data_IF_248326840897
#
_entry.id   IF_248326840897
#
_cell.length_a   1.000
_cell.length_b   1.000
_cell.length_c   1.000
_cell.angle_alpha   90.00
_cell.angle_beta   90.00
_cell.angle_gamma   90.00
#
_symmetry.space_group_name_H-M   'P 1'
#
loop_
_entity.id
_entity.type
_entity.pdbx_description
1 polymer ?
#
# COMPACT_ATOMS: atom_id res chain seq x y z
N UNK A 1 -2.10 76.94 32.59
CA UNK A 1 -2.57 75.09 32.41
C UNK A 1 -2.08 74.89 30.45
N UNK A 2 -1.53 73.44 31.04
CA UNK A 2 -1.60 72.59 29.80
C UNK A 2 -2.08 71.18 29.95
N UNK A 3 -2.83 70.82 29.21
CA UNK A 3 -3.52 69.79 29.43
C UNK A 3 -3.05 68.63 28.61
N UNK A 4 -2.32 67.40 29.04
CA UNK A 4 -1.91 66.49 28.33
C UNK A 4 -3.28 65.55 27.65
N UNK A 5 -2.95 65.57 26.70
CA UNK A 5 -3.94 64.99 25.85
C UNK A 5 -3.24 63.72 25.52
N UNK A 6 -3.32 62.24 26.17
CA UNK A 6 -3.09 60.87 26.45
C UNK A 6 -3.42 60.53 25.37
N UNK A 7 -2.61 60.11 23.98
CA UNK A 7 -3.12 58.87 22.99
C UNK A 7 -2.89 57.65 23.14
N UNK A 8 -4.36 57.16 23.26
CA UNK A 8 -4.32 55.42 23.52
C UNK A 8 -3.97 54.82 22.38
N UNK A 9 -2.44 54.41 22.12
CA UNK A 9 -2.30 53.21 21.35
C UNK A 9 -3.57 52.10 21.25
N UNK A 10 -3.89 52.22 20.09
CA UNK A 10 -4.72 51.13 19.83
C UNK A 10 -4.30 49.97 19.62
N UNK A 11 -3.54 49.02 20.19
CA UNK A 11 -3.21 47.69 20.38
C UNK A 11 -4.36 46.63 20.01
N UNK A 12 -4.31 46.02 18.63
CA UNK A 12 -4.91 44.74 18.98
C UNK A 12 -6.14 44.62 17.80
N UNK A 13 -6.84 44.94 16.87
CA UNK A 13 -7.64 44.76 16.13
C UNK A 13 -6.92 43.92 14.43
N UNK A 14 -5.55 43.65 14.17
CA UNK A 14 -5.28 42.98 12.70
C UNK A 14 -4.78 41.58 13.04
N UNK A 15 -4.31 41.41 14.26
CA UNK A 15 -4.41 40.15 14.51
C UNK A 15 -5.26 39.06 14.67
N UNK A 16 -6.56 39.04 14.96
CA UNK A 16 -7.14 38.45 14.88
C UNK A 16 -8.18 37.98 13.76
N UNK A 17 -8.25 38.55 13.14
CA UNK A 17 -9.02 38.88 11.61
C UNK A 17 -7.47 38.16 10.58
N UNK A 18 -6.51 38.25 11.23
CA UNK A 18 -5.61 37.46 9.82
C UNK A 18 -5.80 35.85 10.50
N UNK A 19 -5.55 35.70 11.27
CA UNK A 19 -5.90 34.05 12.27
C UNK A 19 -6.62 33.88 11.84
N UNK A 20 -7.96 34.66 12.00
CA UNK A 20 -9.19 34.01 11.76
C UNK A 20 -9.82 33.56 9.80
N UNK A 21 -8.63 34.38 9.26
CA UNK A 21 -9.05 34.17 7.79
C UNK A 21 -7.97 32.71 7.11
N UNK A 22 -6.87 32.92 8.16
CA UNK A 22 -5.87 31.67 7.80
C UNK A 22 -6.87 30.34 7.96
N UNK A 23 -7.35 29.99 9.25
CA UNK A 23 -7.90 29.25 9.52
C UNK A 23 -9.32 28.66 8.85
N UNK A 24 -10.22 29.90 8.43
CA UNK A 24 -10.89 29.79 7.51
C UNK A 24 -10.49 29.04 6.19
N UNK A 25 -9.51 29.37 5.67
CA UNK A 25 -8.69 29.24 4.13
C UNK A 25 -8.36 27.93 4.19
N UNK A 26 -7.68 27.43 5.46
CA UNK A 26 -7.17 25.43 5.93
C UNK A 26 -8.75 25.01 5.85
N UNK A 27 -9.94 25.78 6.50
CA UNK A 27 -10.40 24.97 6.45
C UNK A 27 -11.84 24.66 5.44
N UNK A 28 -11.38 25.77 4.31
CA UNK A 28 -11.91 25.14 2.99
C UNK A 28 -10.99 24.23 1.96
N UNK A 29 -9.54 24.31 2.18
CA UNK A 29 -8.85 23.33 1.91
C UNK A 29 -9.37 21.81 1.81
N UNK A 30 -8.73 21.70 3.26
CA UNK A 30 -9.44 20.35 4.00
C UNK A 30 -10.82 20.01 3.80
N UNK A 31 -11.75 20.45 3.57
CA UNK A 31 -13.00 20.49 2.92
C UNK A 31 -12.75 19.93 1.14
N UNK A 32 -12.07 20.50 0.48
CA UNK A 32 -11.80 20.05 -0.85
C UNK A 32 -10.73 19.03 -0.97
N UNK A 33 -10.17 18.95 -0.13
CA UNK A 33 -9.34 17.46 -0.34
C UNK A 33 -10.31 16.28 0.28
N UNK A 34 -11.17 16.57 1.64
CA UNK A 34 -11.66 15.24 2.14
C UNK A 34 -12.96 14.97 0.55
N UNK A 35 -13.67 16.24 0.28
CA UNK A 35 -14.46 15.75 -1.25
C UNK A 35 -13.65 15.45 -2.09
N UNK A 36 -12.12 15.35 -2.52
CA UNK A 36 -11.62 14.72 -3.48
C UNK A 36 -11.43 13.42 -3.05
N UNK A 37 -10.82 12.82 -2.07
CA UNK A 37 -11.14 11.75 -1.33
C UNK A 37 -12.19 10.67 -1.62
N UNK A 38 -13.12 11.50 -0.73
CA UNK A 38 -14.50 10.77 -1.17
C UNK A 38 -14.87 10.28 -2.90
N UNK A 39 -14.65 11.15 -3.55
CA UNK A 39 -14.71 11.07 -5.12
C UNK A 39 -13.77 10.07 -5.58
N UNK A 40 -12.83 9.76 -5.13
CA UNK A 40 -11.85 8.78 -5.32
C UNK A 40 -12.33 7.65 -4.97
N UNK A 41 -12.41 7.23 -3.62
CA UNK A 41 -13.22 5.96 -3.11
C UNK A 41 -14.20 5.56 -3.87
N UNK A 42 -15.22 6.42 -4.50
CA UNK A 42 -16.77 5.73 -5.22
C UNK A 42 -16.18 5.40 -6.66
N UNK A 43 -14.98 5.91 -6.94
CA UNK A 43 -14.51 5.62 -8.03
C UNK A 43 -13.86 4.37 -8.13
N UNK A 44 -12.61 4.15 -7.32
CA UNK A 44 -12.22 2.68 -6.75
C UNK A 44 -14.06 1.97 -6.67
N UNK A 45 -14.50 1.99 -5.56
CA UNK A 45 -15.59 0.85 -5.49
C UNK A 45 -16.54 0.41 -6.88
N UNK A 46 -16.02 1.64 -7.83
CA UNK A 46 -17.17 1.16 -8.79
C UNK A 46 -16.37 0.40 -9.95
N UNK A 47 -14.84 0.53 -9.96
CA UNK A 47 -14.21 0.01 -10.85
C UNK A 47 -14.20 -1.29 -10.44
N UNK A 48 -14.18 -1.41 -9.17
CA UNK A 48 -13.68 -2.41 -8.48
C UNK A 48 -15.54 -3.50 -8.72
N UNK A 49 -16.66 -3.00 -8.58
CA UNK A 49 -17.68 -3.33 -9.05
C UNK A 49 -17.90 -4.37 -10.55
N UNK A 50 -17.35 -3.32 -11.48
CA UNK A 50 -17.26 -3.31 -13.00
C UNK A 50 -16.28 -4.60 -13.05
N UNK A 51 -15.06 -4.80 -12.07
CA UNK A 51 -14.08 -6.05 -12.54
C UNK A 51 -14.64 -7.60 -11.78
N UNK A 52 -15.97 -7.03 -11.10
CA UNK A 52 -16.28 -8.38 -10.45
C UNK A 52 -17.14 -8.83 -11.34
N UNK A 53 -17.71 -7.90 -12.06
CA UNK A 53 -19.22 -8.02 -13.15
C UNK A 53 -18.43 -8.98 -14.66
N UNK A 54 -17.25 -8.64 -14.84
CA UNK A 54 -16.72 -8.85 -15.98
C UNK A 54 -16.20 -10.61 -15.93
N UNK A 55 -16.35 -11.31 -14.60
CA UNK A 55 -16.08 -12.00 -14.27
C UNK A 55 -14.30 -12.69 -14.51
N UNK A 56 -13.87 -11.43 -14.30
CA UNK A 56 -12.12 -11.24 -13.80
C UNK A 56 -11.75 -11.83 -12.49
N UNK A 57 -11.05 -12.82 -12.61
CA UNK A 57 -10.39 -13.06 -10.75
C UNK A 57 -9.29 -11.36 -10.86
N UNK A 58 -9.03 -11.58 -9.60
CA UNK A 58 -8.63 -10.57 -8.93
C UNK A 58 -7.18 -10.86 -8.16
N UNK A 59 -6.00 -10.49 -8.46
CA UNK A 59 -4.91 -11.02 -7.61
C UNK A 59 -4.03 -9.60 -7.21
N UNK A 60 -4.35 -9.22 -5.88
CA UNK A 60 -3.49 -8.12 -5.41
C UNK A 60 -2.34 -8.19 -4.62
N UNK A 61 -1.48 -7.32 -5.21
CA UNK A 61 -0.03 -7.31 -4.32
C UNK A 61 0.33 -6.45 -2.81
N UNK A 62 0.59 -7.10 -2.11
CA UNK A 62 0.69 -6.12 -0.73
C UNK A 62 2.14 -6.60 -0.15
N UNK A 63 2.94 -5.24 0.56
CA UNK A 63 4.07 -6.38 0.94
C UNK A 63 4.67 -4.69 1.16
N UNK A 64 5.83 -4.21 2.08
CA UNK A 64 7.06 -3.44 2.18
C UNK A 64 7.35 -2.58 0.76
N UNK A 65 7.61 -1.54 0.91
CA UNK A 65 8.33 -0.07 -0.01
C UNK A 65 9.48 -1.45 -0.01
N UNK A 66 10.28 -1.16 -1.37
CA UNK A 66 11.41 -2.00 -2.02
C UNK A 66 11.22 -3.47 -2.18
N UNK A 67 10.07 -4.24 -1.39
CA UNK A 67 10.25 -5.19 -1.69
C UNK A 67 10.04 -6.25 -3.00
N UNK A 68 10.10 -5.59 -4.07
CA UNK A 68 10.00 -5.88 -5.32
C UNK A 68 8.62 -6.02 -5.46
N UNK A 69 7.63 -5.32 -5.51
CA UNK A 69 6.13 -5.17 -6.07
C UNK A 69 6.26 -5.12 -7.23
N UNK A 70 6.50 -3.76 -7.55
CA UNK A 70 6.81 -3.38 -9.32
C UNK A 70 7.56 -4.09 -9.79
N UNK A 71 8.50 -4.92 -9.45
CA UNK A 71 9.26 -5.86 -10.73
C UNK A 71 8.57 -6.64 -10.65
N UNK A 72 7.56 -7.50 -10.00
CA UNK A 72 6.92 -8.40 -9.49
C UNK A 72 5.73 -8.20 -10.78
N UNK A 73 5.49 -7.02 -10.78
CA UNK A 73 4.10 -6.75 -11.36
C UNK A 73 4.48 -6.95 -12.86
N UNK A 74 5.71 -6.07 -13.04
CA UNK A 74 6.70 -6.08 -14.64
C UNK A 74 6.45 -7.90 -14.81
N UNK A 75 7.14 -8.35 -14.16
CA UNK A 75 7.71 -10.14 -14.64
C UNK A 75 6.34 -10.67 -15.05
N UNK A 76 5.36 -10.79 -14.37
CA UNK A 76 4.13 -11.32 -14.35
C UNK A 76 3.31 -10.71 -15.55
N UNK A 77 2.95 -9.40 -15.39
CA UNK A 77 1.54 -8.51 -16.68
C UNK A 77 2.62 -8.62 -17.63
N UNK A 78 3.63 -8.14 -18.19
CA UNK A 78 4.79 -8.95 -19.46
C UNK A 78 4.53 -7.24 -19.89
N UNK A 79 3.92 -5.72 -18.76
CA UNK A 79 4.28 -4.62 -19.01
C UNK A 79 5.12 -4.11 -18.21
N UNK A 80 5.91 -3.40 -19.04
CA UNK A 80 6.96 -2.52 -17.97
C UNK A 80 6.64 -1.19 -17.33
N UNK A 81 6.46 -1.48 -15.95
CA UNK A 81 6.16 -0.54 -15.09
C UNK A 81 7.94 0.02 -14.80
N UNK A 82 7.36 1.79 -14.79
CA UNK A 82 8.48 2.52 -14.20
C UNK A 82 8.89 2.53 -12.35
N UNK A 83 9.81 1.45 -12.45
CA UNK A 83 10.39 1.51 -11.54
C UNK A 83 11.03 2.47 -11.00
N UNK A 84 10.22 3.01 -10.10
CA UNK A 84 11.09 4.51 -9.29
C UNK A 84 11.41 3.57 -7.93
N UNK A 85 13.02 4.03 -7.70
CA UNK A 85 13.20 3.76 -6.18
C UNK A 85 13.18 4.31 -5.01
N UNK A 86 12.00 5.72 -5.36
CA UNK A 86 11.17 6.05 -4.46
C UNK A 86 10.39 5.59 -3.39
N UNK A 87 9.90 5.82 -1.97
CA UNK A 87 9.23 5.71 -1.15
C UNK A 87 7.73 6.65 -1.58
N UNK A 88 6.45 5.36 -1.98
CA UNK A 88 5.26 5.66 -2.10
C UNK A 88 5.49 5.94 -3.84
N UNK A 89 6.21 5.21 -4.48
CA UNK A 89 6.29 5.29 -6.36
C UNK A 89 4.70 5.03 -6.82
N UNK A 90 4.13 4.16 -6.04
CA UNK A 90 2.19 4.46 -6.34
C UNK A 90 1.45 4.52 -5.62
N UNK A 91 1.35 5.98 -6.10
CA UNK A 91 -0.12 6.54 -5.15
C UNK A 91 -1.08 6.36 -5.97
N UNK A 92 -1.32 5.69 -6.95
CA UNK A 92 -2.57 5.32 -8.00
C UNK A 92 -2.32 3.49 -7.89
N UNK A 93 -3.34 2.96 -7.58
CA UNK A 93 -3.53 1.72 -8.15
C UNK A 93 -3.35 1.07 -9.79
N UNK A 94 -2.26 0.59 -10.01
CA UNK A 94 -1.91 -0.11 -11.18
C UNK A 94 -2.47 -1.25 -11.45
N UNK A 95 -3.59 -1.47 -12.43
CA UNK A 95 -3.81 -2.90 -13.32
C UNK A 95 -3.38 -3.02 -14.11
N UNK A 96 -2.51 -4.50 -14.27
CA UNK A 96 -2.27 -4.91 -15.60
C UNK A 96 -3.08 -6.42 -15.37
N UNK A 97 -2.69 -7.36 -16.39
CA UNK A 97 -3.68 -8.31 -17.04
C UNK A 97 -2.12 -9.53 -16.68
N UNK A 98 -2.49 -10.11 -16.12
CA UNK A 98 -1.61 -11.97 -15.85
C UNK A 98 -2.14 -13.07 -16.78
N UNK A 99 -3.32 -13.27 -17.13
CA UNK A 99 -3.90 -13.65 -17.66
C UNK A 99 -4.45 -13.67 -18.71
N UNK A 100 -4.95 -14.60 -19.67
CA UNK A 100 -6.39 -13.92 -20.66
C UNK A 100 -7.40 -15.38 -20.38
N UNK A 101 -7.12 -16.76 -20.23
CA UNK A 101 -8.11 -17.49 -19.80
C UNK A 101 -7.22 -18.68 -18.57
N UNK A 102 -8.27 -18.63 -17.66
CA UNK A 102 -9.33 -17.42 -16.94
C UNK A 102 -8.54 -16.00 -17.09
N UNK A 103 -9.46 -14.95 -17.45
CA UNK A 103 -9.08 -13.74 -17.30
C UNK A 103 -8.57 -12.95 -15.67
N UNK A 104 -7.33 -13.07 -15.41
CA UNK A 104 -6.97 -12.44 -14.13
C UNK A 104 -6.04 -11.22 -14.59
N UNK A 105 -6.90 -10.51 -13.41
CA UNK A 105 -6.16 -9.07 -13.47
C UNK A 105 -5.35 -8.59 -11.74
N UNK A 106 -4.07 -8.43 -11.76
CA UNK A 106 -3.52 -8.06 -10.89
C UNK A 106 -3.40 -6.69 -10.32
N UNK A 107 -3.65 -5.95 -9.21
CA UNK A 107 -3.93 -5.06 -8.89
C UNK A 107 -2.28 -4.73 -7.69
N UNK A 108 -1.70 -3.74 -8.25
CA UNK A 108 -0.18 -2.99 -7.65
C UNK A 108 -0.46 -1.94 -6.63
N UNK A 109 -0.12 -2.16 -5.38
CA UNK A 109 -0.63 -1.06 -4.07
C UNK A 109 0.21 -0.54 -3.84
N UNK A 110 -0.05 0.31 -2.99
CA UNK A 110 0.90 0.70 -2.18
C UNK A 110 2.18 0.06 -0.97
N UNK A 111 2.96 0.31 -0.85
CA UNK A 111 3.94 -0.44 0.10
C UNK A 111 3.78 -0.01 1.21
N UNK A 112 3.74 -0.97 2.19
CA UNK A 112 4.10 -0.69 3.72
C UNK A 112 5.36 0.06 4.11
N UNK A 113 5.08 0.98 5.06
CA UNK A 113 6.41 1.50 5.36
C UNK A 113 6.19 1.36 6.93
N UNK A 114 7.68 0.86 7.73
CA UNK A 114 7.53 1.31 9.06
C UNK A 114 7.00 2.18 9.94
N UNK A 115 6.22 2.00 10.40
CA UNK A 115 5.44 3.23 11.74
C UNK A 115 4.90 4.56 10.53
N UNK A 116 3.90 3.98 10.37
CA UNK A 116 3.18 4.68 9.28
C UNK A 116 2.35 6.00 10.49
N UNK A 117 2.15 7.06 10.41
CA UNK A 117 1.74 7.68 11.16
C UNK A 117 -0.13 7.49 11.38
N UNK A 118 -0.62 7.03 12.09
CA UNK A 118 -2.17 7.01 11.90
C UNK A 118 -3.00 8.25 11.18
N UNK A 119 -2.68 9.38 10.74
CA UNK A 119 -3.03 10.14 9.69
C UNK A 119 -2.67 10.24 8.79
N UNK A 120 -1.94 9.10 8.29
CA UNK A 120 -1.64 8.71 7.09
C UNK A 120 -2.46 6.93 6.80
N UNK A 121 -2.52 6.48 8.21
CA UNK A 121 -2.86 5.03 7.68
C UNK A 121 -4.53 5.27 6.94
N UNK A 122 -5.38 6.57 7.95
CA UNK A 122 -6.06 6.66 7.13
C UNK A 122 -6.62 6.85 5.60
N UNK A 123 -5.81 7.87 5.11
CA UNK A 123 -5.61 7.89 4.04
C UNK A 123 -5.21 6.60 2.49
N UNK A 124 -4.21 5.58 3.04
CA UNK A 124 -3.99 4.57 2.79
C UNK A 124 -5.34 2.97 2.82
N UNK A 125 -6.30 3.74 3.70
CA UNK A 125 -7.25 2.05 3.92
C UNK A 125 -8.07 2.04 3.11
N UNK A 126 -8.19 3.02 2.22
CA UNK A 126 -8.75 2.83 0.95
C UNK A 126 -8.20 2.01 0.01
N UNK A 127 -6.74 2.03 -0.17
CA UNK A 127 -5.80 1.33 -1.48
C UNK A 127 -5.82 0.09 -0.93
N UNK A 128 -5.49 -0.28 0.45
CA UNK A 128 -5.26 -1.00 1.34
C UNK A 128 -6.64 -2.29 1.26
N UNK A 129 -7.69 -1.74 1.39
CA UNK A 129 -8.96 -2.35 1.00
C UNK A 129 -9.52 -2.97 -0.29
N UNK A 130 -8.48 -2.00 -1.07
CA UNK A 130 -8.76 -2.70 -2.60
C UNK A 130 -8.20 -4.31 -2.79
N UNK A 131 -6.72 -4.07 -2.12
CA UNK A 131 -5.94 -5.50 -2.01
C UNK A 131 -6.61 -6.59 -1.34
N UNK A 132 -6.76 -6.22 -0.20
CA UNK A 132 -7.91 -6.61 0.52
C UNK A 132 -9.29 -7.96 -0.24
N UNK A 133 -9.57 -6.90 -1.25
CA UNK A 133 -10.94 -7.55 -1.87
C UNK A 133 -10.65 -7.92 -3.41
N UNK A 134 -9.05 -8.28 -3.36
CA UNK A 134 -9.16 -9.16 -4.45
C UNK A 134 -9.11 -10.37 -3.87
N UNK A 135 -9.52 -11.40 -4.96
CA UNK A 135 -9.91 -12.83 -4.69
C UNK A 135 -8.43 -13.39 -4.36
N UNK A 136 -7.36 -13.20 -4.51
CA UNK A 136 -6.20 -13.56 -3.55
C UNK A 136 -5.48 -12.79 -3.53
N UNK A 137 -4.56 -12.84 -2.56
CA UNK A 137 -3.38 -11.91 -2.51
C UNK A 137 -2.15 -12.13 -2.13
N UNK A 138 -0.87 -11.65 -2.88
CA UNK A 138 0.55 -11.95 -2.59
C UNK A 138 1.00 -10.92 -1.98
N UNK A 139 1.32 -11.74 -0.66
CA UNK A 139 2.19 -10.57 0.20
C UNK A 139 3.53 -11.45 -0.07
N UNK A 140 4.30 -10.19 -0.41
CA UNK A 140 5.12 -10.05 -0.89
C UNK A 140 6.41 -9.76 0.46
N UNK A 141 7.57 -10.91 0.29
CA UNK A 141 8.50 -10.80 1.97
C UNK A 141 9.75 -10.78 0.88
N UNK A 142 11.05 -9.81 1.08
CA UNK A 142 12.38 -9.85 0.77
C UNK A 142 12.95 -11.16 1.40
N UNK A 143 13.41 -11.84 0.44
CA UNK A 143 13.95 -12.95 1.23
C UNK A 143 15.27 -12.65 1.41
N UNK A 144 16.18 -11.58 0.94
CA UNK A 144 17.38 -11.08 0.92
C UNK A 144 17.51 -10.16 2.51
N UNK A 145 16.52 -9.83 3.27
CA UNK A 145 16.57 -9.74 4.11
C UNK A 145 17.21 -10.22 6.06
N UNK A 146 17.61 -10.02 6.31
CA UNK A 146 18.19 -10.84 7.72
C UNK A 146 16.73 -11.58 8.13
N UNK A 147 16.92 -13.00 8.75
CA UNK A 147 15.70 -13.46 9.61
C UNK A 147 15.58 -12.69 10.46
N UNK A 148 15.61 -12.10 10.89
CA UNK A 148 14.80 -11.05 12.30
C UNK A 148 14.02 -9.99 11.13
N UNK A 149 14.73 -8.95 10.38
CA UNK A 149 13.63 -8.28 9.73
C UNK A 149 12.71 -8.89 9.10
N UNK A 150 12.85 -10.52 8.08
CA UNK A 150 11.57 -11.10 7.71
C UNK A 150 10.36 -11.09 8.45
N UNK A 151 11.03 -11.85 9.93
CA UNK A 151 9.87 -11.98 11.22
C UNK A 151 9.17 -11.03 11.45
N UNK A 152 9.52 -9.95 11.25
CA UNK A 152 9.34 -8.34 11.56
C UNK A 152 8.83 -7.33 11.20
N UNK A 153 9.20 -7.79 9.66
CA UNK A 153 8.15 -7.28 8.40
C UNK A 153 7.18 -8.37 8.43
N UNK A 154 6.97 -9.22 8.20
CA UNK A 154 6.19 -10.51 8.26
C UNK A 154 4.97 -10.55 8.96
N UNK A 155 5.36 -10.22 10.40
CA UNK A 155 4.48 -9.66 11.53
C UNK A 155 3.57 -8.76 11.73
N UNK A 156 4.18 -7.27 10.92
CA UNK A 156 4.23 -6.16 11.06
C UNK A 156 2.84 -6.56 9.62
N UNK A 157 3.59 -6.85 8.41
CA UNK A 157 2.27 -6.85 7.02
C UNK A 157 0.82 -7.63 7.73
N UNK A 158 1.30 -8.70 8.68
CA UNK A 158 -0.23 -8.90 8.90
C UNK A 158 -0.85 -8.61 9.96
N UNK A 159 0.16 -8.04 10.91
CA UNK A 159 -1.01 -6.53 11.82
C UNK A 159 -1.88 -6.07 10.78
N UNK A 160 -1.20 -5.21 10.01
CA UNK A 160 -1.96 -4.24 9.54
C UNK A 160 -2.77 -4.70 8.39
N UNK A 161 -2.68 -5.80 7.74
CA UNK A 161 -3.94 -6.66 6.72
C UNK A 161 -4.90 -7.20 7.07
N UNK A 162 -4.72 -8.17 8.41
CA UNK A 162 -5.48 -9.08 9.08
C UNK A 162 -5.93 -8.68 10.21
N UNK A 163 -5.48 -7.62 11.03
CA UNK A 163 -5.50 -6.79 12.28
C UNK A 163 -6.90 -5.64 12.40
N UNK A 164 -7.37 -5.47 10.88
CA UNK A 164 -8.52 -4.61 10.98
C UNK A 164 -9.94 -5.23 10.25
N UNK A 165 -9.63 -6.52 9.90
CA UNK A 165 -10.57 -7.47 8.87
C UNK A 165 -11.49 -8.29 10.04
N UNK A 166 -12.50 -7.81 10.77
CA UNK A 166 -13.19 -8.57 11.62
C UNK A 166 -14.13 -9.06 11.30
N UNK A 167 -13.64 -10.26 9.66
CA UNK A 167 -14.86 -10.54 8.80
C UNK A 167 -14.72 -11.89 8.73
N UNK A 168 -13.96 -12.58 9.43
CA UNK A 168 -13.47 -13.85 9.47
C UNK A 168 -13.64 -14.59 7.80
N UNK A 169 -13.18 -14.01 6.77
CA UNK A 169 -12.93 -14.43 5.22
C UNK A 169 -11.01 -14.56 5.92
N UNK A 170 -10.57 -15.50 5.89
CA UNK A 170 -9.29 -16.38 5.51
C UNK A 170 -9.67 -15.57 4.02
N UNK A 171 -8.49 -14.15 3.33
CA UNK A 171 -8.61 -14.30 1.81
C UNK A 171 -7.18 -15.33 1.58
N UNK A 172 -7.54 -15.89 0.64
CA UNK A 172 -6.77 -16.60 -0.15
C UNK A 172 -5.19 -15.76 -0.06
N UNK A 173 -4.54 -16.06 0.07
CA UNK A 173 -3.10 -15.41 0.92
C UNK A 173 -1.87 -16.65 0.70
N UNK A 174 -1.00 -16.26 -0.40
CA UNK A 174 0.03 -16.86 -0.83
C UNK A 174 0.96 -15.91 -0.44
N UNK A 175 2.48 -16.33 0.45
CA UNK A 175 3.23 -15.40 0.90
C UNK A 175 4.89 -15.29 -0.11
N UNK A 176 4.84 -14.23 -1.02
CA UNK A 176 5.83 -14.59 -2.06
C UNK A 176 7.29 -13.79 -1.42
N UNK A 177 8.43 -15.06 -1.57
CA UNK A 177 9.84 -15.23 -1.20
C UNK A 177 10.01 -14.10 -2.33
N UNK A 178 10.28 -12.79 -2.65
CA UNK A 178 11.47 -12.33 -3.51
C UNK A 178 12.69 -11.86 -3.07
N UNK A 179 12.90 -11.44 -4.55
CA UNK A 179 15.13 -10.99 -4.89
C UNK A 179 15.92 -12.68 -4.66
N UNK A 180 15.47 -14.08 -4.86
CA UNK A 180 16.14 -15.38 -4.17
C UNK A 180 16.94 -14.99 -5.19
N UNK A 181 18.00 -14.31 -6.39
CA UNK A 181 18.75 -14.19 -6.65
C UNK A 181 19.66 -13.39 -5.87
N UNK A 182 19.48 -12.88 -5.15
CA UNK A 182 20.53 -12.49 -4.09
C UNK A 182 20.89 -13.39 -2.72
N UNK A 183 19.96 -14.51 -2.97
CA UNK A 183 20.25 -15.38 -1.57
C UNK A 183 20.66 -17.06 -2.32
N UNK A 184 21.22 -17.52 -1.30
CA UNK A 184 21.83 -19.10 -1.11
C UNK A 184 20.71 -19.74 -1.10
N UNK A 185 20.49 -20.77 -1.46
CA UNK A 185 19.68 -22.03 -1.02
C UNK A 185 19.45 -22.48 0.44
N UNK A 186 20.83 -21.85 0.94
CA UNK A 186 19.90 -22.15 3.02
C UNK A 186 19.58 -21.30 3.17
N UNK A 187 20.01 -19.97 2.67
CA UNK A 187 18.42 -18.65 3.05
C UNK A 187 17.47 -18.65 2.78
N UNK A 188 17.15 -19.22 1.34
CA UNK A 188 16.15 -19.73 1.12
C UNK A 188 14.98 -20.14 1.71
N UNK A 189 15.84 -21.44 1.95
CA UNK A 189 14.99 -22.56 2.82
C UNK A 189 14.44 -21.76 4.20
N UNK A 190 15.63 -21.16 4.94
CA UNK A 190 15.84 -20.47 6.34
C UNK A 190 14.44 -19.54 6.02
N UNK A 191 14.43 -18.78 4.91
CA UNK A 191 13.11 -17.94 4.49
C UNK A 191 11.73 -18.61 4.69
N UNK A 192 11.80 -19.28 4.14
CA UNK A 192 10.91 -20.78 4.25
C UNK A 192 10.08 -21.11 4.91
N UNK A 193 10.90 -21.84 6.11
CA UNK A 193 10.97 -21.96 7.14
C UNK A 193 10.15 -20.95 8.68
N UNK A 194 11.00 -19.57 8.06
CA UNK A 194 10.32 -18.89 8.95
C UNK A 194 8.92 -18.06 8.44
N UNK A 195 8.27 -18.12 7.17
CA UNK A 195 7.32 -17.98 6.66
C UNK A 195 6.09 -19.33 7.02
N UNK A 196 6.65 -20.46 7.15
CA UNK A 196 5.63 -21.60 7.47
C UNK A 196 5.53 -21.49 9.25
N UNK A 197 6.70 -21.19 9.73
CA UNK A 197 6.72 -20.80 11.28
C UNK A 197 5.61 -19.78 11.98
N UNK A 198 5.51 -18.89 11.38
CA UNK A 198 5.16 -17.07 11.39
C UNK A 198 3.50 -17.04 10.89
N UNK A 199 3.52 -17.67 9.70
CA UNK A 199 2.37 -17.18 8.98
C UNK A 199 1.43 -19.05 8.28
N UNK A 200 -0.12 -18.95 8.45
CA UNK A 200 -0.65 -19.97 7.92
C UNK A 200 -0.59 -20.35 6.92
N UNK A 201 -0.10 -19.67 5.89
CA UNK A 201 -0.03 -19.21 4.36
C UNK A 201 0.90 -19.82 3.78
N UNK A 202 0.89 -20.26 2.69
CA UNK A 202 2.05 -20.99 2.08
C UNK A 202 2.75 -20.22 0.90
N UNK A 203 3.92 -20.64 0.86
CA UNK A 203 4.85 -19.75 0.36
C UNK A 203 5.55 -19.95 -1.05
N UNK A 204 5.74 -19.32 -1.90
CA UNK A 204 6.44 -19.13 -2.92
C UNK A 204 7.56 -17.89 -3.27
N UNK A 205 9.14 -19.12 -3.40
CA UNK A 205 10.02 -18.17 -3.82
C UNK A 205 10.19 -17.70 -5.51
N UNK A 206 10.91 -16.60 -5.14
CA UNK A 206 11.14 -15.89 -6.74
C UNK A 206 11.96 -14.86 -6.89
N UNK A 207 12.30 -15.19 -8.26
CA UNK A 207 13.47 -13.81 -8.56
C UNK A 207 12.52 -12.84 -9.39
N UNK A 208 12.42 -11.30 -9.94
CA UNK A 208 11.77 -11.09 -11.06
C UNK A 208 12.89 -10.58 -11.86
N UNK A 209 13.65 -11.17 -11.79
CA UNK A 209 14.79 -10.75 -12.54
C UNK A 209 15.71 -11.80 -13.21
N UNK A 210 15.80 -12.79 -12.61
CA UNK A 210 16.34 -13.93 -13.38
C UNK A 210 15.20 -14.94 -14.18
N UNK A 211 14.08 -14.45 -13.63
CA UNK A 211 12.16 -15.09 -13.47
C UNK A 211 12.37 -16.25 -12.87
N UNK A 212 12.92 -16.98 -12.07
CA UNK A 212 12.63 -17.96 -11.29
C UNK A 212 11.66 -18.15 -10.30
N UNK A 213 10.83 -19.34 -10.40
CA UNK A 213 9.70 -19.05 -9.77
C UNK A 213 8.48 -18.47 -10.30
N UNK A 214 8.55 -17.78 -10.76
CA UNK A 214 7.47 -16.77 -11.60
C UNK A 214 6.51 -17.41 -12.68
N UNK A 215 6.84 -18.71 -12.62
CA UNK A 215 5.65 -20.25 -14.07
C UNK A 215 5.42 -20.51 -12.26
N UNK A 216 5.27 -20.83 -11.19
CA UNK A 216 4.86 -21.12 -10.12
C UNK A 216 3.49 -20.44 -9.72
N UNK A 217 3.76 -18.72 -9.92
CA UNK A 217 2.82 -18.22 -9.74
C UNK A 217 1.58 -17.61 -10.76
N UNK A 218 1.89 -18.32 -12.00
CA UNK A 218 1.10 -18.19 -13.29
C UNK A 218 -0.02 -19.03 -13.59
#
# INVERSE_FOLDING_TARGET
HREHTGERLGFGAGGQTGWSNIMTAVGHEIAKLRRKLKKMDTSLSERRRQRSKSGALTVGLAGYTNVGKSSLFSALSGKPVLIKNQLFSTLETTVGRMANQPRILMVDTIGFIDNIPAELLDSFSATLQESLSCDMLLLLVDASDEPDEIRRKLATSRRELFGRIDDGNSHNTIVVLTKIDLCTDEEILEAKEIVHYYSPFESVAVSAISGQGIDELR
#
